data_IF_951256333734
#
_entry.id   IF_951256333734
#
_cell.length_a   1.000
_cell.length_b   1.000
_cell.length_c   1.000
_cell.angle_alpha   90.00
_cell.angle_beta   90.00
_cell.angle_gamma   90.00
#
_symmetry.space_group_name_H-M   'P 1'
#
loop_
_entity.id
_entity.type
_entity.pdbx_description
1 polymer ?
#
# COMPACT_ATOMS: atom_id res chain seq x y z
N UNK A 1 14.28 -12.24 -5.27
CA UNK A 1 14.88 -13.44 -5.22
C UNK A 1 14.27 -14.05 -3.79
N UNK A 2 14.75 -15.16 -3.36
CA UNK A 2 14.38 -15.79 -2.29
C UNK A 2 14.86 -15.21 -1.05
N UNK A 3 14.22 -14.94 0.48
CA UNK A 3 15.00 -14.28 1.64
C UNK A 3 16.33 -15.88 2.25
N UNK A 4 15.76 -16.76 1.76
CA UNK A 4 16.76 -18.00 1.99
C UNK A 4 18.44 -17.79 1.58
N UNK A 5 18.35 -17.25 0.31
CA UNK A 5 19.48 -17.21 -0.38
C UNK A 5 20.07 -16.02 -0.02
N UNK A 6 19.81 -15.18 0.86
CA UNK A 6 20.38 -13.99 1.29
C UNK A 6 20.65 -14.13 2.46
N UNK A 7 20.26 -15.04 3.23
CA UNK A 7 21.00 -15.82 4.61
C UNK A 7 22.37 -16.78 4.68
N UNK A 8 22.58 -17.40 3.25
CA UNK A 8 23.49 -17.88 2.82
C UNK A 8 24.63 -17.36 2.65
N UNK A 9 24.55 -15.90 2.56
CA UNK A 9 25.54 -15.20 2.15
C UNK A 9 26.40 -14.34 3.55
N UNK A 10 27.99 -14.00 3.35
CA UNK A 10 28.57 -13.05 4.30
C UNK A 10 28.36 -11.88 4.73
N UNK A 11 28.10 -11.10 5.64
CA UNK A 11 28.05 -9.71 5.77
C UNK A 11 28.78 -8.83 4.87
N UNK A 12 29.86 -9.09 4.33
CA UNK A 12 30.20 -8.11 3.43
C UNK A 12 29.86 -8.32 1.71
N UNK A 13 29.43 -10.09 1.80
CA UNK A 13 28.73 -9.99 0.10
C UNK A 13 27.58 -9.67 0.14
N UNK A 14 26.55 -9.27 1.40
CA UNK A 14 25.22 -8.95 1.71
C UNK A 14 25.45 -7.36 1.67
N UNK A 15 26.34 -6.88 2.27
CA UNK A 15 26.53 -4.77 1.67
C UNK A 15 27.21 -4.91 0.21
N UNK A 16 27.59 -5.58 -0.44
CA UNK A 16 27.88 -4.98 -1.74
C UNK A 16 26.89 -5.36 -2.48
N UNK A 17 26.08 -6.50 -2.55
CA UNK A 17 24.60 -6.61 -3.12
C UNK A 17 23.95 -5.45 -2.92
N UNK A 18 23.71 -4.85 -1.60
CA UNK A 18 22.82 -3.90 -1.38
C UNK A 18 23.43 -2.94 -2.51
N UNK A 19 24.84 -2.61 -2.44
CA UNK A 19 25.36 -1.48 -2.92
C UNK A 19 24.60 -1.49 -4.60
N UNK A 20 25.18 -2.49 -5.21
CA UNK A 20 25.03 -2.76 -6.41
C UNK A 20 23.43 -2.81 -6.96
N UNK A 21 22.51 -3.08 -6.08
CA UNK A 21 20.72 -3.23 -5.67
C UNK A 21 20.52 -1.96 -6.07
N UNK A 22 21.02 -0.63 -5.23
CA UNK A 22 21.09 0.85 -5.01
C UNK A 22 21.24 1.42 -6.52
N UNK A 23 22.70 0.99 -7.16
CA UNK A 23 22.86 1.71 -8.49
C UNK A 23 21.84 1.18 -9.11
N UNK A 24 21.73 -0.10 -9.14
CA UNK A 24 20.36 -0.51 -9.97
C UNK A 24 18.80 0.69 -10.38
N UNK A 25 18.75 0.68 -8.72
CA UNK A 25 17.60 1.25 -8.36
C UNK A 25 17.86 2.82 -8.90
N UNK A 26 18.96 3.48 -9.20
CA UNK A 26 19.45 4.87 -9.32
C UNK A 26 19.09 5.03 -10.66
N UNK A 27 19.97 4.10 -11.45
CA UNK A 27 19.79 4.02 -12.72
C UNK A 27 18.19 3.85 -13.57
N UNK A 28 17.43 3.17 -12.84
CA UNK A 28 16.24 2.68 -13.24
C UNK A 28 14.86 3.76 -13.01
N UNK A 29 15.59 4.62 -11.38
CA UNK A 29 14.93 6.04 -11.62
C UNK A 29 15.18 6.88 -12.32
N UNK A 30 16.44 7.29 -13.16
CA UNK A 30 17.00 8.27 -13.40
C UNK A 30 16.15 7.88 -14.97
N UNK A 31 15.93 6.60 -15.48
CA UNK A 31 15.88 6.40 -16.87
C UNK A 31 14.11 6.54 -16.77
N UNK A 32 12.92 5.90 -15.75
CA UNK A 32 11.84 6.23 -16.00
C UNK A 32 11.30 7.72 -15.53
N UNK A 33 12.55 8.33 -15.60
CA UNK A 33 11.89 9.86 -15.69
C UNK A 33 12.11 10.60 -16.77
N UNK A 34 13.00 9.84 -17.47
CA UNK A 34 13.13 10.48 -19.38
C UNK A 34 12.32 9.77 -20.42
N UNK A 35 11.82 8.36 -19.99
CA UNK A 35 11.35 6.91 -21.18
C UNK A 35 10.64 6.15 -20.29
N UNK A 36 9.70 5.87 -20.88
CA UNK A 36 8.57 4.80 -20.45
C UNK A 36 9.79 3.70 -20.19
N UNK A 37 9.78 2.95 -18.48
CA UNK A 37 10.41 1.94 -18.48
C UNK A 37 9.50 0.65 -18.94
N UNK A 38 10.56 -0.23 -19.62
CA UNK A 38 10.32 -1.46 -20.14
C UNK A 38 9.58 -2.60 -19.44
N UNK A 39 9.90 -2.36 -18.40
CA UNK A 39 9.96 -3.44 -16.69
C UNK A 39 9.36 -2.35 -15.42
N UNK A 40 8.38 -1.58 -15.21
CA UNK A 40 7.91 -1.20 -14.43
C UNK A 40 8.22 -1.64 -12.73
N UNK A 41 7.63 -3.37 -13.07
CA UNK A 41 7.98 -4.32 -11.97
C UNK A 41 8.98 -4.33 -11.49
N UNK A 42 10.39 -4.13 -11.90
CA UNK A 42 11.81 -4.18 -12.06
C UNK A 42 11.96 -3.36 -10.46
N UNK A 43 11.56 -2.24 -10.67
CA UNK A 43 11.85 -1.21 -8.92
C UNK A 43 11.12 -2.07 -8.18
N UNK A 44 9.75 -2.47 -7.81
CA UNK A 44 9.43 -3.13 -6.90
C UNK A 44 10.08 -4.12 -6.21
N UNK A 45 11.22 -5.01 -7.16
CA UNK A 45 11.42 -6.37 -7.29
C UNK A 45 12.64 -5.88 -6.37
N UNK A 46 13.20 -4.69 -6.81
CA UNK A 46 14.85 -4.09 -6.35
C UNK A 46 14.46 -3.60 -4.70
N UNK A 47 13.29 -2.64 -4.64
CA UNK A 47 12.69 -2.10 -3.75
C UNK A 47 13.05 -3.37 -1.80
N UNK A 48 12.38 -4.56 -2.81
CA UNK A 48 12.00 -6.16 -1.79
C UNK A 48 13.25 -6.49 -1.65
N UNK A 49 14.16 -6.46 -2.71
CA UNK A 49 15.30 -7.43 -2.21
C UNK A 49 16.37 -6.36 -1.60
N UNK A 50 16.23 -5.43 -1.58
CA UNK A 50 17.06 -4.31 -0.58
C UNK A 50 16.86 -4.31 0.63
N UNK A 51 15.32 -4.34 1.12
CA UNK A 51 14.76 -4.34 1.92
C UNK A 51 14.81 -6.02 3.06
N UNK A 52 15.09 -6.91 2.05
CA UNK A 52 15.68 -8.62 2.50
C UNK A 52 16.74 -8.52 3.17
N UNK A 53 17.71 -7.82 2.31
CA UNK A 53 19.06 -7.95 3.00
C UNK A 53 18.95 -6.87 3.78
N UNK A 54 18.55 -5.97 4.26
CA UNK A 54 19.02 -5.04 5.15
C UNK A 54 18.64 -5.52 6.61
N UNK A 55 17.12 -6.54 6.57
CA UNK A 55 16.84 -7.40 7.33
C UNK A 55 17.72 -8.41 8.04
N UNK A 56 17.86 -9.02 6.87
CA UNK A 56 19.30 -9.99 7.24
C UNK A 56 20.23 -9.55 8.14
N UNK A 57 20.77 -7.96 7.50
CA UNK A 57 21.87 -7.71 8.75
C UNK A 57 21.45 -7.51 9.94
N UNK A 58 20.25 -6.88 10.10
CA UNK A 58 19.46 -6.20 11.15
C UNK A 58 19.04 -7.48 11.99
N UNK A 59 18.81 -8.75 11.71
CA UNK A 59 18.85 -10.03 11.88
C UNK A 59 20.15 -10.19 13.11
N UNK A 60 21.40 -10.34 12.48
CA UNK A 60 22.35 -10.75 12.82
C UNK A 60 22.95 -9.44 13.94
N UNK A 61 22.65 -8.32 13.65
CA UNK A 61 22.72 -7.40 14.84
C UNK A 61 21.81 -7.29 15.85
N UNK A 62 20.82 -7.68 15.97
CA UNK A 62 19.87 -7.89 17.03
C UNK A 62 20.55 -8.93 17.70
N UNK A 63 20.48 -10.53 16.84
CA UNK A 63 21.16 -11.74 17.55
C UNK A 63 22.49 -11.16 18.69
N UNK A 64 23.38 -10.46 18.15
CA UNK A 64 24.61 -9.32 18.75
C UNK A 64 23.99 -8.59 20.19
N UNK A 65 23.22 -7.78 19.67
CA UNK A 65 22.72 -7.00 21.07
C UNK A 65 21.59 -7.47 22.18
N UNK A 66 21.40 -8.90 21.93
CA UNK A 66 20.67 -9.31 22.71
C UNK A 66 18.83 -8.17 23.10
N UNK A 67 17.80 -8.91 23.48
CA UNK A 67 16.75 -8.85 23.56
C UNK A 67 16.76 -7.27 24.45
N UNK A 68 16.03 -6.08 23.22
CA UNK A 68 15.61 -4.91 23.99
C UNK A 68 14.42 -4.98 24.58
N UNK A 69 13.90 -4.68 25.29
CA UNK A 69 12.72 -4.12 25.78
C UNK A 69 11.85 -3.79 25.04
N UNK A 70 11.07 -4.35 24.36
CA UNK A 70 9.80 -3.38 23.46
C UNK A 70 9.03 -2.60 24.67
N UNK A 71 8.65 -1.54 23.64
CA UNK A 71 7.38 -0.75 24.88
C UNK A 71 6.14 -1.18 24.47
N UNK A 72 5.65 -1.71 25.68
CA UNK A 72 4.34 -2.59 25.61
C UNK A 72 3.13 -1.40 25.38
N UNK A 73 2.61 -1.99 24.37
CA UNK A 73 1.58 -1.35 23.74
C UNK A 73 0.77 -0.56 24.57
N UNK A 74 0.77 0.76 24.66
CA UNK A 74 0.03 1.78 25.58
C UNK A 74 -1.30 1.47 25.32
N UNK A 75 -2.13 0.65 26.03
CA UNK A 75 -3.63 0.23 26.27
C UNK A 75 -4.42 1.36 25.52
N UNK A 76 -5.00 1.51 24.62
CA UNK A 76 -6.25 2.51 24.11
C UNK A 76 -6.98 2.47 25.45
N UNK A 77 -6.70 2.50 26.45
CA UNK A 77 -7.83 3.20 27.32
C UNK A 77 -8.56 4.62 27.11
N UNK A 78 -9.49 4.77 27.25
CA UNK A 78 -10.78 6.33 28.02
C UNK A 78 -11.46 6.55 26.47
N UNK A 79 -11.70 5.95 25.70
CA UNK A 79 -13.27 6.63 25.02
C UNK A 79 -14.39 6.36 25.35
N UNK A 80 -15.00 6.17 26.49
CA UNK A 80 -16.39 5.96 27.13
C UNK A 80 -17.15 6.40 28.40
N UNK A 81 -18.16 7.08 28.53
CA UNK A 81 -18.58 8.05 29.44
C UNK A 81 -18.36 9.66 30.04
N UNK A 82 -18.80 10.59 28.86
CA UNK A 82 -19.92 11.54 29.51
C UNK A 82 -21.19 10.94 29.24
N UNK A 83 -21.42 9.95 29.83
CA UNK A 83 -22.68 10.34 30.66
C UNK A 83 -24.17 11.45 29.81
N UNK A 84 -24.87 10.34 29.68
CA UNK A 84 -26.23 11.16 29.64
C UNK A 84 -26.93 11.55 31.00
N UNK A 85 -27.98 12.64 30.77
CA UNK A 85 -28.67 13.20 31.59
C UNK A 85 -29.97 14.01 30.96
N UNK A 86 -31.21 13.15 31.36
CA UNK A 86 -31.76 13.04 30.71
C UNK A 86 -33.22 14.31 30.60
N UNK A 87 -34.29 14.43 29.62
CA UNK A 87 -35.60 14.20 29.70
C UNK A 87 -36.39 16.05 29.77
N UNK A 88 -36.48 16.83 29.20
CA UNK A 88 -37.68 17.23 29.09
C UNK A 88 -38.09 18.35 27.75
N UNK A 89 -39.89 18.53 26.95
CA UNK A 89 -40.23 19.39 26.49
C UNK A 89 -40.00 20.30 25.49
N UNK A 90 -41.01 20.28 24.90
CA UNK A 90 -41.44 20.96 23.36
C UNK A 90 -40.54 20.87 21.99
N UNK A 91 -41.76 20.71 21.20
CA UNK A 91 -41.43 21.23 19.91
C UNK A 91 -41.84 22.43 19.72
N UNK A 92 -41.87 23.57 18.69
CA UNK A 92 -42.45 23.25 17.56
C UNK A 92 -41.35 23.88 16.51
N UNK A 93 -42.08 23.63 15.22
CA UNK A 93 -42.11 24.14 13.92
C UNK A 93 -41.37 25.43 13.78
N UNK A 94 -39.96 25.28 12.27
CA UNK A 94 -40.56 25.41 11.39
C UNK A 94 -39.56 25.63 10.62
N UNK A 95 -39.05 25.51 8.81
CA UNK A 95 -38.35 26.37 7.99
C UNK A 95 -36.82 25.78 7.44
N UNK A 96 -37.17 25.52 6.35
CA UNK A 96 -35.68 25.83 5.08
C UNK A 96 -34.48 24.74 5.64
N UNK A 97 -34.33 23.54 4.84
CA UNK A 97 -34.03 24.10 3.14
C UNK A 97 -32.73 23.51 3.16
N UNK A 98 -32.70 22.51 2.25
CA UNK A 98 -31.46 22.15 1.22
C UNK A 98 -30.06 21.54 1.65
N UNK A 99 -29.90 20.30 0.66
CA UNK A 99 -28.98 19.57 0.11
C UNK A 99 -28.45 18.05 1.21
N UNK A 100 -29.06 17.31 0.67
CA UNK A 100 -28.34 16.23 -0.15
C UNK A 100 -27.09 15.28 0.62
N UNK A 101 -27.44 14.16 1.05
CA UNK A 101 -26.58 13.12 1.42
C UNK A 101 -27.17 11.88 0.38
N UNK A 102 -26.13 11.12 -0.43
CA UNK A 102 -26.20 9.65 -0.76
C UNK A 102 -27.09 8.71 -0.40
N UNK A 103 -27.30 8.26 -2.04
CA UNK A 103 -27.17 7.18 -2.17
C UNK A 103 -28.02 6.00 -3.12
N UNK A 104 -27.22 5.43 -3.83
CA UNK A 104 -27.61 4.04 -4.24
C UNK A 104 -27.73 3.54 -5.79
N UNK A 105 -26.75 2.89 -5.89
CA UNK A 105 -26.34 2.22 -7.60
C UNK A 105 -27.54 1.18 -7.25
N UNK A 106 -28.46 0.83 -8.82
CA UNK A 106 -28.53 -0.17 -9.46
C UNK A 106 -27.86 -1.02 -10.16
N UNK A 107 -26.67 -2.12 -10.43
CA UNK A 107 -26.33 -2.38 -12.03
C UNK A 107 -28.01 -2.64 -12.33
N UNK A 108 -27.18 -3.14 -13.77
CA UNK A 108 -28.51 -3.43 -14.81
C UNK A 108 -27.44 -3.88 -16.17
N UNK A 109 -27.71 -4.92 -16.34
CA UNK A 109 -27.17 -5.91 -17.29
C UNK A 109 -27.15 -6.14 -18.82
N UNK A 110 -26.66 -6.22 -19.68
CA UNK A 110 -26.73 -5.79 -21.13
C UNK A 110 -27.82 -6.18 -21.89
N UNK A 111 -27.83 -6.02 -23.05
CA UNK A 111 -27.09 -6.60 -24.51
C UNK A 111 -26.46 -5.81 -25.62
N UNK A 112 -25.62 -6.96 -26.25
CA UNK A 112 -24.79 -6.58 -27.87
C UNK A 112 -25.37 -5.78 -29.10
N UNK A 113 -24.99 -4.82 -28.84
CA UNK A 113 -25.23 -4.33 -30.84
C UNK A 113 -24.72 -5.08 -31.82
N UNK A 114 -25.67 -5.91 -32.73
CA UNK A 114 -24.63 -6.30 -33.68
C UNK A 114 -24.30 -4.92 -34.67
N UNK A 115 -22.95 -5.24 -35.20
CA UNK A 115 -23.08 -4.17 -36.35
C UNK A 115 -23.27 -4.82 -37.57
N UNK A 116 -24.22 -4.58 -38.60
CA UNK A 116 -24.54 -5.28 -39.51
C UNK A 116 -23.98 -4.76 -41.05
N UNK A 117 -23.77 -5.85 -41.56
CA UNK A 117 -22.64 -5.78 -42.79
C UNK A 117 -23.67 -5.45 -43.39
N UNK A 118 -23.44 -4.61 -43.94
CA UNK A 118 -23.92 -3.67 -45.52
C UNK A 118 -22.67 -3.06 -46.63
N UNK A 119 -22.16 -3.61 -47.30
CA UNK A 119 -21.78 -3.22 -48.78
C UNK A 119 -21.00 -3.82 -49.83
N UNK A 120 -22.06 -4.50 -50.49
CA UNK A 120 -22.47 -4.31 -51.60
C UNK A 120 -21.09 -4.55 -53.08
N UNK A 121 -21.48 -5.66 -53.65
CA UNK A 121 -21.21 -6.00 -54.53
C UNK A 121 -21.09 -4.73 -55.72
N UNK A 122 -20.07 -4.34 -56.28
CA UNK A 122 -20.00 -4.59 -58.14
C UNK A 122 -18.60 -4.75 -58.37
#
# INVERSE_FOLDING_TARGET
MKADEFRSLSDADVKTRVAELQEEQFRLRFRSATETLEQPLRLRTIRRDIARLLTVLRERELEAQGPKPTPKARRRANRRTTKATPAAAAAPAKTAAKATKAAKTPTRKAPTRKAATSRAAQ
#
